data_IF_479902390607
#
_entry.id   IF_479902390607
#
_cell.length_a   1.000
_cell.length_b   1.000
_cell.length_c   1.000
_cell.angle_alpha   90.00
_cell.angle_beta   90.00
_cell.angle_gamma   90.00
#
_symmetry.space_group_name_H-M   'P 1'
#
loop_
_entity.id
_entity.type
_entity.pdbx_description
1 polymer ?
#
# COMPACT_ATOMS: atom_id res chain seq x y z
N UNK A 1 18.30 -0.90 3.63
CA UNK A 1 17.98 0.04 2.63
C UNK A 1 17.91 1.64 3.15
N UNK A 2 16.59 1.79 3.72
CA UNK A 2 15.65 2.57 4.19
C UNK A 2 16.71 3.53 4.91
N UNK A 3 17.47 2.96 5.82
CA UNK A 3 18.24 3.76 6.75
C UNK A 3 19.81 4.31 5.90
N UNK A 4 20.02 3.69 4.55
CA UNK A 4 20.77 4.61 3.57
C UNK A 4 20.37 5.44 3.14
N UNK A 5 19.21 5.42 2.80
CA UNK A 5 17.62 6.34 1.82
C UNK A 5 18.00 7.77 2.74
N UNK A 6 17.87 7.04 4.48
CA UNK A 6 17.94 8.17 5.28
C UNK A 6 19.28 8.97 5.67
N UNK A 7 20.24 8.02 5.80
CA UNK A 7 21.41 8.84 6.19
C UNK A 7 22.08 9.13 5.19
N UNK A 8 22.26 8.95 4.17
CA UNK A 8 23.09 9.51 2.89
C UNK A 8 22.37 10.00 1.94
N UNK A 9 21.37 10.02 1.86
CA UNK A 9 20.20 11.06 0.83
C UNK A 9 19.35 12.11 1.86
N UNK A 10 19.59 11.86 2.92
CA UNK A 10 18.56 13.18 4.36
C UNK A 10 17.23 12.77 3.61
N UNK A 11 16.74 11.63 3.13
CA UNK A 11 15.24 11.75 2.90
C UNK A 11 14.23 11.47 4.32
N UNK A 12 13.25 11.84 4.20
CA UNK A 12 12.75 11.97 5.75
C UNK A 12 10.90 11.39 5.25
N UNK A 13 10.95 11.25 3.52
CA UNK A 13 9.38 10.27 3.34
C UNK A 13 9.76 9.88 2.33
N UNK A 14 9.51 8.61 1.96
CA UNK A 14 9.54 8.14 0.74
C UNK A 14 7.88 7.45 -0.22
N UNK A 15 7.32 7.96 -0.76
CA UNK A 15 6.59 7.41 -1.26
C UNK A 15 6.62 5.87 -2.34
N UNK A 16 6.02 4.73 -2.33
CA UNK A 16 5.88 4.06 -2.86
C UNK A 16 4.60 3.08 -3.82
N UNK A 17 5.23 3.39 -5.16
CA UNK A 17 4.24 3.28 -6.01
C UNK A 17 3.59 1.73 -6.24
N UNK A 18 4.38 0.71 -6.10
CA UNK A 18 4.08 -0.57 -6.01
C UNK A 18 5.27 -1.27 -7.08
N UNK A 19 4.55 -2.10 -7.96
CA UNK A 19 3.21 -2.89 -7.83
C UNK A 19 2.86 -3.70 -6.56
N UNK A 20 1.95 -4.59 -6.70
CA UNK A 20 1.52 -5.22 -5.81
C UNK A 20 2.07 -6.12 -4.65
N UNK A 21 2.99 -6.93 -5.01
CA UNK A 21 4.22 -7.13 -4.49
C UNK A 21 5.39 -6.48 -3.72
N UNK A 22 5.72 -5.76 -4.33
CA UNK A 22 6.22 -4.68 -3.38
C UNK A 22 5.10 -3.91 -2.05
N UNK A 23 4.30 -3.74 -2.81
CA UNK A 23 3.50 -3.12 -1.45
C UNK A 23 3.51 -4.25 -0.28
N UNK A 24 2.55 -5.93 -0.73
CA UNK A 24 2.58 -6.65 0.57
C UNK A 24 4.13 -6.56 1.08
N UNK A 25 5.78 -6.69 0.14
CA UNK A 25 6.57 -7.06 1.03
C UNK A 25 6.70 -6.24 2.23
N UNK A 26 6.70 -4.66 1.55
CA UNK A 26 6.97 -3.51 2.98
C UNK A 26 5.89 -3.58 4.15
N UNK A 27 4.69 -3.56 3.44
CA UNK A 27 3.59 -3.65 4.70
C UNK A 27 3.80 -4.73 5.95
N UNK A 28 4.50 -5.97 5.59
CA UNK A 28 4.93 -7.24 5.70
C UNK A 28 5.81 -7.09 6.75
N UNK A 29 6.93 -6.11 6.05
CA UNK A 29 8.14 -5.82 6.90
C UNK A 29 7.76 -4.72 8.08
N UNK A 30 6.59 -4.15 8.25
CA UNK A 30 6.46 -2.63 8.75
C UNK A 30 7.23 -1.34 8.97
N UNK A 31 7.48 -1.33 7.30
CA UNK A 31 7.87 -0.76 7.03
C UNK A 31 7.27 0.86 6.88
N UNK A 32 5.92 0.53 6.32
CA UNK A 32 4.50 1.46 5.87
C UNK A 32 3.86 2.04 6.88
N UNK A 33 4.15 3.84 7.38
CA UNK A 33 3.22 4.25 8.39
C UNK A 33 1.71 4.75 7.94
N UNK A 34 1.50 4.69 6.77
CA UNK A 34 0.40 4.81 5.70
C UNK A 34 -0.02 4.39 4.26
N UNK A 35 -1.35 3.79 3.79
CA UNK A 35 -1.53 3.63 2.89
C UNK A 35 -2.72 4.58 2.31
N UNK A 36 -1.77 4.93 0.87
CA UNK A 36 -2.62 5.96 0.37
C UNK A 36 -3.21 5.32 -1.14
N UNK A 37 -4.71 5.12 -0.77
CA UNK A 37 -5.04 3.68 -2.04
C UNK A 37 -6.38 5.17 -2.56
N UNK A 38 -6.22 5.14 -4.26
CA UNK A 38 -6.68 5.79 -4.75
C UNK A 38 -8.13 4.44 -5.86
N UNK A 39 -9.59 4.57 -5.79
CA UNK A 39 -9.97 3.76 -6.39
C UNK A 39 -10.74 4.99 -7.92
N UNK A 40 -10.67 4.34 -9.41
CA UNK A 40 -11.62 5.33 -10.11
C UNK A 40 -12.69 4.65 -10.10
N UNK A 41 -13.42 5.28 -10.95
CA UNK A 41 -14.84 4.81 -11.56
C UNK A 41 -14.81 3.63 -12.29
N UNK A 42 -13.99 2.88 -12.67
CA UNK A 42 -14.12 1.83 -13.60
C UNK A 42 -13.39 0.76 -13.32
N UNK A 43 -14.08 -0.37 -14.20
CA UNK A 43 -13.76 -1.89 -14.14
C UNK A 43 -13.70 -2.41 -15.48
N UNK A 44 -12.21 -3.31 -15.77
CA UNK A 44 -12.10 -4.26 -16.78
C UNK A 44 -12.18 -5.32 -16.87
N UNK A 45 -12.68 -6.29 -15.62
CA UNK A 45 -12.93 -7.73 -15.27
C UNK A 45 -12.29 -8.09 -15.70
N UNK A 46 -10.81 -8.23 -15.89
CA UNK A 46 -9.88 -9.20 -16.07
C UNK A 46 -9.92 -10.06 -15.05
N UNK A 47 -9.92 -11.00 -14.24
CA UNK A 47 -9.53 -12.84 -14.67
C UNK A 47 -7.72 -12.86 -13.67
N UNK A 48 -6.95 -12.10 -14.55
CA UNK A 48 -5.67 -12.11 -14.44
C UNK A 48 -5.11 -10.67 -13.67
N UNK A 49 -5.49 -10.13 -12.30
CA UNK A 49 -5.14 -9.24 -12.06
C UNK A 49 -4.42 -8.53 -12.21
N UNK A 50 -3.84 -7.33 -11.61
CA UNK A 50 -2.72 -6.93 -11.10
C UNK A 50 -3.44 -5.85 -10.39
N UNK A 51 -3.68 -6.67 -8.63
CA UNK A 51 -3.78 -6.27 -7.61
C UNK A 51 -2.85 -5.21 -7.01
N UNK A 52 -3.70 -4.10 -6.43
CA UNK A 52 -2.86 -3.12 -5.72
C UNK A 52 -1.98 -4.01 -4.57
N UNK A 53 -2.35 -4.80 -4.10
CA UNK A 53 -1.40 -5.47 -2.78
C UNK A 53 -1.70 -6.96 -3.19
N UNK A 54 -0.57 -7.76 -3.73
CA UNK A 54 -0.40 -9.07 -4.04
C UNK A 54 0.72 -10.03 -2.87
N UNK A 55 0.83 -11.03 -2.31
CA UNK A 55 1.50 -12.14 -1.99
C UNK A 55 2.07 -12.91 -3.56
N UNK A 56 3.12 -13.24 -2.92
CA UNK A 56 4.04 -14.04 -3.21
C UNK A 56 2.73 -15.68 -2.84
N UNK A 57 2.70 -16.16 -3.77
CA UNK A 57 2.09 -17.83 -3.97
C UNK A 57 3.15 -18.38 -3.26
N UNK A 58 4.37 -18.41 -2.79
CA UNK A 58 4.91 -19.57 -2.18
C UNK A 58 4.96 -18.68 -0.23
N UNK A 59 4.40 -17.77 -0.33
CA UNK A 59 4.28 -16.76 1.15
C UNK A 59 2.62 -17.46 1.83
N UNK A 60 3.09 -18.69 2.75
CA UNK A 60 2.01 -19.26 3.17
C UNK A 60 1.38 -19.14 4.80
N UNK A 61 2.51 -18.47 5.40
CA UNK A 61 2.55 -18.11 6.85
C UNK A 61 2.78 -16.38 7.25
N UNK A 62 1.52 -16.06 6.67
CA UNK A 62 1.20 -14.69 6.57
C UNK A 62 -0.33 -13.92 7.41
N UNK A 63 0.07 -13.95 7.92
CA UNK A 63 -1.34 -13.37 8.66
C UNK A 63 -1.85 -12.05 8.32
N UNK A 64 -3.26 -11.63 8.41
CA UNK A 64 -4.02 -10.19 7.81
C UNK A 64 -3.37 -9.19 8.26
N UNK A 65 -3.34 -8.34 7.38
CA UNK A 65 -2.45 -6.66 8.24
C UNK A 65 -3.82 -6.20 8.42
N UNK A 66 -4.44 -5.47 9.64
CA UNK A 66 -5.32 -4.58 9.74
C UNK A 66 -4.90 -3.22 9.70
N UNK A 67 -6.09 -2.38 9.49
CA UNK A 67 -5.62 -0.86 8.89
C UNK A 67 -6.61 -0.19 10.04
N UNK A 68 -6.45 1.10 10.51
CA UNK A 68 -7.33 2.19 10.65
C UNK A 68 -7.21 2.94 9.97
N UNK A 69 -8.54 3.50 9.43
CA UNK A 69 -9.01 4.78 8.52
C UNK A 69 -8.25 5.80 9.21
N UNK A 70 -8.11 6.98 8.24
CA UNK A 70 -7.39 8.12 8.59
C UNK A 70 -8.77 9.08 8.00
N UNK A 71 -8.95 8.77 6.57
CA UNK A 71 -9.26 9.33 5.61
C UNK A 71 -10.43 8.97 4.62
N UNK A 72 -11.35 9.67 4.39
CA UNK A 72 -11.90 9.00 3.13
C UNK A 72 -12.42 10.49 2.21
N UNK A 73 -11.94 10.78 0.79
CA UNK A 73 -11.93 12.17 -0.02
C UNK A 73 -12.56 11.71 -0.95
N UNK A 74 -13.88 12.31 -1.64
CA UNK A 74 -13.83 12.49 -3.39
C UNK A 74 -13.00 12.86 -3.71
N UNK A 75 -12.32 12.32 -4.87
CA UNK A 75 -11.30 12.73 -5.59
C UNK A 75 -11.45 13.01 -7.59
N UNK A 76 -11.67 13.73 -7.99
CA UNK A 76 -12.25 14.25 -9.55
C UNK A 76 -13.90 14.12 -9.13
N UNK A 77 -14.79 14.32 -10.51
CA UNK A 77 -15.72 13.61 -10.65
C UNK A 77 -16.30 12.21 -9.53
N UNK A 78 -15.91 11.33 -9.85
CA UNK A 78 -16.36 10.05 -9.04
C UNK A 78 -15.35 9.08 -8.60
N UNK A 79 -14.03 9.37 -8.11
CA UNK A 79 -12.88 8.83 -8.15
C UNK A 79 -12.97 8.96 -6.09
N UNK A 80 -12.59 7.91 -5.24
CA UNK A 80 -12.46 7.72 -3.96
C UNK A 80 -10.82 8.11 -3.70
N UNK A 81 -10.46 8.26 -2.53
CA UNK A 81 -9.29 8.39 -1.71
C UNK A 81 -9.74 8.25 -1.00
N UNK A 82 -8.85 6.89 -0.31
CA UNK A 82 -8.87 6.46 0.98
C UNK A 82 -7.31 6.34 1.76
N UNK A 83 -7.27 7.09 2.55
CA UNK A 83 -6.11 6.94 4.05
C UNK A 83 -6.46 6.03 4.57
N UNK A 84 -5.32 5.28 4.95
CA UNK A 84 -5.24 4.17 6.23
C UNK A 84 -4.00 4.25 6.77
N UNK A 85 -3.56 3.84 8.11
CA UNK A 85 -2.64 3.35 8.88
C UNK A 85 -2.80 2.23 9.57
N UNK A 86 -1.88 1.18 8.85
CA UNK A 86 -1.34 -0.09 9.23
C UNK A 86 -1.68 -0.21 10.92
N UNK A 87 -2.61 -1.22 11.17
CA UNK A 87 -2.66 -1.12 13.06
C UNK A 87 -1.27 -2.04 13.43
N UNK A 88 -0.86 -1.02 14.24
CA UNK A 88 0.60 -1.65 15.18
C UNK A 88 -0.14 -2.32 16.18
N UNK A 89 0.76 -3.64 16.27
CA UNK A 89 0.21 -4.75 17.89
C UNK A 89 1.19 -4.10 18.94
#
# INVERSE_FOLDING_TARGET
MLSKLKNTFHLKSIAVQGGGMVNWSLLRAGLVDELSYVIAPTTDGRSTDVSFIRRNPEDTDSPPLEFDLIDVQRVGDNGVWLRYAPKKN
#
